data_IF_133528068912
#
_entry.id   IF_133528068912
#
_cell.length_a   1.000
_cell.length_b   1.000
_cell.length_c   1.000
_cell.angle_alpha   90.00
_cell.angle_beta   90.00
_cell.angle_gamma   90.00
#
_symmetry.space_group_name_H-M   'P 1'
#
loop_
_entity.id
_entity.type
_entity.pdbx_description
1 polymer ?
#
# COMPACT_ATOMS: atom_id res chain seq x y z
N UNK A 1 -1.08 -2.98 -29.55
CA UNK A 1 -0.74 -2.17 -28.32
C UNK A 1 0.21 -2.96 -27.57
N UNK A 2 1.11 -2.98 -27.27
CA UNK A 2 2.15 -4.00 -26.56
C UNK A 2 2.50 -3.02 -25.07
N UNK A 3 1.32 -3.35 -23.79
CA UNK A 3 1.84 -2.98 -22.59
C UNK A 3 2.71 -3.70 -22.52
N UNK A 4 3.70 -2.68 -21.63
CA UNK A 4 5.40 -3.36 -21.10
C UNK A 4 4.62 -2.88 -19.66
N UNK A 5 3.75 -3.42 -19.02
CA UNK A 5 3.35 -3.27 -17.23
C UNK A 5 5.19 -4.22 -16.30
N UNK A 6 5.96 -2.81 -15.84
CA UNK A 6 7.10 -3.50 -14.98
C UNK A 6 6.47 -3.62 -13.59
N UNK A 7 6.98 -4.15 -12.98
CA UNK A 7 6.90 -4.23 -11.42
C UNK A 7 7.65 -3.46 -10.45
N UNK A 8 7.24 -2.70 -9.38
CA UNK A 8 7.87 -1.89 -8.25
C UNK A 8 7.48 -2.27 -7.42
N UNK A 9 8.76 -1.86 -6.03
CA UNK A 9 8.30 -1.88 -4.30
C UNK A 9 8.16 0.13 -4.33
N UNK A 10 7.13 -0.20 -3.51
CA UNK A 10 6.55 1.34 -2.88
C UNK A 10 6.82 1.17 -1.84
N UNK A 11 7.78 2.37 -0.87
CA UNK A 11 8.18 2.15 0.22
C UNK A 11 7.09 2.96 1.06
N UNK A 12 6.69 2.80 2.10
CA UNK A 12 5.76 3.41 3.09
C UNK A 12 6.62 4.82 3.22
N UNK A 13 6.33 5.91 3.01
CA UNK A 13 6.69 7.44 3.21
C UNK A 13 6.98 7.76 4.70
N UNK A 14 8.15 8.64 4.61
CA UNK A 14 8.74 8.86 5.69
C UNK A 14 8.39 9.63 6.93
N UNK A 15 8.74 9.33 8.46
CA UNK A 15 7.77 9.80 9.31
C UNK A 15 7.55 9.37 10.76
N UNK A 16 6.98 7.97 10.39
CA UNK A 16 6.07 7.27 11.46
C UNK A 16 5.85 5.74 10.91
N UNK A 17 6.08 4.76 11.49
CA UNK A 17 6.04 3.49 11.37
C UNK A 17 4.44 2.70 10.59
N UNK A 18 3.50 4.04 10.12
CA UNK A 18 2.14 4.00 9.56
C UNK A 18 2.07 3.97 8.25
N UNK A 19 2.07 2.84 7.17
CA UNK A 19 1.75 2.45 5.93
C UNK A 19 0.44 2.03 6.10
N UNK A 20 -0.30 3.19 5.15
CA UNK A 20 -1.84 3.14 4.90
C UNK A 20 -2.81 3.54 5.82
N UNK A 21 -3.68 4.49 5.80
CA UNK A 21 -4.48 4.95 6.56
C UNK A 21 -6.11 4.10 6.08
N UNK A 22 -6.55 3.24 7.16
CA UNK A 22 -8.42 2.71 6.45
C UNK A 22 -9.52 3.04 7.49
N UNK A 23 -10.23 3.59 6.58
CA UNK A 23 -11.49 4.05 7.54
C UNK A 23 -12.57 2.44 8.07
N UNK A 24 -12.60 2.61 9.18
CA UNK A 24 -13.47 1.58 9.78
C UNK A 24 -15.03 2.62 9.99
N UNK A 25 -15.83 1.82 9.42
CA UNK A 25 -17.32 2.70 9.34
C UNK A 25 -17.78 2.15 11.09
N UNK A 26 -17.99 3.16 11.60
CA UNK A 26 -18.90 2.91 13.46
C UNK A 26 -20.31 3.39 12.85
N UNK A 27 -20.69 4.14 11.82
CA UNK A 27 -22.15 4.17 11.57
C UNK A 27 -22.25 4.79 9.99
N UNK A 28 -23.66 4.65 9.67
CA UNK A 28 -23.36 5.72 8.61
C UNK A 28 -22.51 7.14 7.96
N UNK A 29 -22.24 7.76 9.03
CA UNK A 29 -22.14 8.79 9.02
C UNK A 29 -20.12 9.29 9.51
N UNK A 30 -20.21 8.50 10.55
CA UNK A 30 -18.97 8.54 11.17
C UNK A 30 -18.10 7.02 10.68
N UNK A 31 -16.97 7.25 10.63
CA UNK A 31 -15.98 6.89 10.08
C UNK A 31 -14.41 6.84 11.34
N UNK A 32 -14.43 5.91 11.62
CA UNK A 32 -12.73 6.32 12.55
C UNK A 32 -11.44 6.17 11.47
N UNK A 33 -10.57 6.56 11.50
CA UNK A 33 -9.61 5.96 11.06
C UNK A 33 -8.57 5.25 11.77
N UNK A 34 -7.81 5.05 10.98
CA UNK A 34 -6.54 4.03 11.62
C UNK A 34 -5.48 4.20 10.88
N UNK A 35 -4.47 4.36 11.66
CA UNK A 35 -3.07 3.76 10.71
C UNK A 35 -2.62 2.16 10.90
N UNK A 36 -1.88 1.87 10.20
CA UNK A 36 -1.60 0.73 10.14
C UNK A 36 -0.54 0.54 9.84
N UNK A 37 0.80 -0.50 10.27
CA UNK A 37 2.15 -0.75 10.66
C UNK A 37 2.59 -1.85 10.78
N UNK A 38 3.92 -2.48 10.83
CA UNK A 38 4.18 -3.50 11.37
C UNK A 38 4.85 -3.35 12.62
N UNK A 39 4.49 -4.27 13.73
CA UNK A 39 4.62 -4.39 14.96
C UNK A 39 6.29 -3.63 15.31
N UNK A 40 7.12 -4.44 14.62
CA UNK A 40 8.66 -4.13 14.97
C UNK A 40 9.06 -2.48 14.43
N UNK A 41 7.95 -2.01 13.81
CA UNK A 41 8.31 -0.26 13.37
C UNK A 41 9.08 -0.15 12.13
N UNK A 42 9.20 -1.39 11.94
CA UNK A 42 10.28 -1.49 10.07
C UNK A 42 9.07 -0.85 9.32
N UNK A 43 9.81 -0.33 7.83
CA UNK A 43 9.33 0.07 7.13
C UNK A 43 9.02 -0.81 6.21
N UNK A 44 8.49 -1.28 5.16
CA UNK A 44 7.68 -2.05 4.59
C UNK A 44 7.34 -1.42 2.86
N UNK A 45 7.32 -2.95 2.21
CA UNK A 45 7.07 -2.35 0.61
C UNK A 45 5.85 -3.07 0.24
N UNK A 46 5.01 -2.23 -0.87
CA UNK A 46 3.92 -3.21 -1.63
C UNK A 46 4.05 -3.26 -2.58
N UNK A 47 3.56 -4.55 -3.26
CA UNK A 47 3.47 -5.08 -4.49
C UNK A 47 2.85 -3.76 -5.69
N UNK A 48 3.62 -3.11 -6.51
CA UNK A 48 2.94 -2.18 -7.45
C UNK A 48 3.68 -2.57 -9.12
N UNK A 49 3.01 -2.22 -9.84
CA UNK A 49 2.72 -1.90 -11.17
C UNK A 49 3.30 -0.39 -11.30
N UNK A 50 3.76 0.19 -12.77
CA UNK A 50 4.18 0.91 -13.37
C UNK A 50 3.99 0.86 -14.73
N UNK A 51 3.68 1.89 -15.17
CA UNK A 51 4.45 2.34 -16.39
C UNK A 51 4.21 3.59 -17.22
N UNK A 52 5.14 3.97 -18.27
CA UNK A 52 5.14 5.11 -18.68
C UNK A 52 4.71 5.74 -20.42
N UNK A 53 3.52 6.27 -20.06
CA UNK A 53 2.44 7.16 -21.36
C UNK A 53 3.59 8.18 -21.88
N UNK A 54 3.54 8.46 -22.68
CA UNK A 54 4.12 9.74 -23.73
C UNK A 54 3.17 10.01 -24.19
N UNK A 55 2.85 11.66 -23.94
CA UNK A 55 1.84 12.45 -24.72
C UNK A 55 2.47 12.75 -25.87
N UNK A 56 1.36 12.40 -26.88
CA UNK A 56 1.47 12.07 -28.81
C UNK A 56 1.54 13.38 -28.87
N UNK A 57 0.81 14.74 -28.60
CA UNK A 57 0.76 16.36 -28.58
C UNK A 57 1.86 17.09 -28.11
N UNK A 58 1.97 16.81 -26.94
CA UNK A 58 2.94 17.39 -26.16
C UNK A 58 4.71 16.70 -26.30
N UNK A 59 4.21 15.15 -26.57
CA UNK A 59 5.46 14.65 -26.19
C UNK A 59 6.61 14.48 -25.03
N UNK A 60 5.65 14.76 -23.73
CA UNK A 60 5.86 14.30 -22.20
C UNK A 60 6.02 13.18 -21.87
N UNK A 61 6.43 12.26 -21.08
CA UNK A 61 6.14 11.56 -20.36
C UNK A 61 5.76 11.83 -19.51
N UNK A 62 5.08 10.67 -18.78
CA UNK A 62 4.29 10.25 -17.64
C UNK A 62 4.10 8.80 -16.97
N UNK A 63 4.93 8.97 -15.87
CA UNK A 63 5.39 7.70 -15.05
C UNK A 63 4.33 7.75 -13.97
N UNK A 64 3.44 6.55 -14.48
CA UNK A 64 2.35 6.29 -13.38
C UNK A 64 2.35 4.86 -12.54
N UNK A 65 2.21 5.15 -11.87
CA UNK A 65 2.00 3.32 -10.81
C UNK A 65 0.92 3.41 -10.43
N UNK A 66 0.71 1.76 -9.67
CA UNK A 66 -0.57 1.05 -8.69
C UNK A 66 -0.16 0.31 -8.00
N UNK A 67 -0.79 0.13 -6.95
CA UNK A 67 -0.75 -0.72 -6.12
C UNK A 67 -1.66 -2.03 -6.33
N UNK A 68 -1.22 -3.09 -6.27
CA UNK A 68 -2.00 -4.23 -5.77
C UNK A 68 -2.10 -4.49 -4.72
N UNK A 69 -3.63 -4.87 -4.56
CA UNK A 69 -4.60 -5.14 -3.44
C UNK A 69 -4.65 -6.69 -3.34
N UNK A 70 -5.22 -7.40 -2.35
CA UNK A 70 -5.39 -8.56 -2.15
C UNK A 70 -6.55 -8.59 -0.66
N UNK A 71 -7.38 -9.60 -0.50
CA UNK A 71 -8.04 -10.10 0.80
C UNK A 71 -7.31 -9.69 2.11
N UNK A 72 -7.90 -9.22 2.76
CA UNK A 72 -8.08 -8.46 3.88
C UNK A 72 -7.46 -9.81 4.98
N UNK A 73 -6.06 -9.73 5.54
CA UNK A 73 -6.35 -10.55 6.50
C UNK A 73 -7.22 -10.21 8.05
N UNK A 74 -6.56 -11.10 8.83
CA UNK A 74 -7.42 -11.12 10.32
C UNK A 74 -7.35 -9.92 11.13
N UNK A 75 -5.90 -9.13 10.84
CA UNK A 75 -6.50 -7.42 11.43
C UNK A 75 -7.38 -6.46 10.59
N UNK A 76 -6.88 -6.93 9.30
CA UNK A 76 -7.33 -5.88 8.21
C UNK A 76 -9.11 -6.14 7.80
N UNK A 77 -9.80 -7.23 7.85
CA UNK A 77 -10.98 -7.45 7.96
C UNK A 77 -11.82 -6.79 8.79
N UNK A 78 -11.60 -6.10 9.89
CA UNK A 78 -12.64 -5.39 10.72
C UNK A 78 -12.51 -3.85 10.45
N UNK A 79 -11.44 -3.79 9.41
CA UNK A 79 -11.51 -2.18 9.09
C UNK A 79 -11.77 -1.65 7.49
N UNK A 80 -11.29 -2.85 6.58
CA UNK A 80 -11.77 -2.85 5.52
C UNK A 80 -11.68 -4.11 4.52
N UNK A 81 -11.94 -4.41 3.77
CA UNK A 81 -12.92 -5.59 2.77
C UNK A 81 -11.57 -5.95 2.05
N UNK A 82 -10.36 -5.11 2.12
CA UNK A 82 -9.45 -5.05 1.00
C UNK A 82 -7.64 -4.81 1.56
N UNK A 83 -6.33 -4.95 1.87
CA UNK A 83 -5.25 -4.66 2.20
C UNK A 83 -4.48 -4.61 0.57
N UNK A 84 -3.12 -4.18 0.72
CA UNK A 84 -2.54 -4.08 0.03
C UNK A 84 -1.50 -5.41 -0.02
N UNK A 85 -0.84 -6.09 -1.31
CA UNK A 85 -0.06 -7.03 -0.91
C UNK A 85 1.39 -6.00 -0.68
N UNK A 86 1.29 -6.33 0.67
CA UNK A 86 3.23 -6.37 1.43
C UNK A 86 3.74 -7.57 0.93
N UNK A 87 5.26 -6.72 0.70
CA UNK A 87 6.40 -8.06 0.17
C UNK A 87 7.18 -8.09 1.57
N UNK A 88 7.91 -9.26 1.47
CA UNK A 88 8.42 -9.48 2.52
C UNK A 88 9.74 -8.99 1.86
N UNK A 89 11.17 -8.65 2.39
CA UNK A 89 12.63 -7.53 2.58
C UNK A 89 13.01 -8.91 1.29
N UNK A 90 13.08 -10.79 1.51
CA UNK A 90 13.24 -11.75 1.18
C UNK A 90 12.75 -12.02 -0.53
N UNK A 91 11.69 -11.13 -0.72
CA UNK A 91 10.72 -11.26 -1.65
C UNK A 91 11.22 -10.10 -2.86
N UNK A 92 11.66 -9.01 -2.18
CA UNK A 92 11.83 -7.54 -3.25
C UNK A 92 12.76 -7.84 -4.47
N UNK A 93 13.64 -8.72 -4.61
CA UNK A 93 14.88 -9.30 -5.61
C UNK A 93 13.37 -9.89 -7.10
N UNK A 94 12.86 -11.23 -6.15
CA UNK A 94 11.97 -11.75 -7.34
C UNK A 94 11.07 -11.19 -7.83
N UNK A 95 10.05 -9.98 -6.86
CA UNK A 95 9.35 -9.11 -7.19
C UNK A 95 10.19 -8.09 -8.65
N UNK A 96 10.74 -7.56 -8.24
CA UNK A 96 11.71 -6.96 -9.09
C UNK A 96 12.67 -6.96 -10.87
N UNK A 97 12.80 -8.30 -10.68
CA UNK A 97 12.89 -8.91 -11.80
C UNK A 97 12.37 -8.78 -13.21
N UNK A 98 13.04 -8.47 -14.31
CA UNK A 98 12.37 -8.82 -15.12
C UNK A 98 11.71 -10.31 -15.93
N UNK A 99 10.34 -10.25 -15.32
CA UNK A 99 9.79 -11.34 -15.08
C UNK A 99 9.61 -12.06 -16.94
N UNK A 100 9.86 -13.12 -17.25
CA UNK A 100 9.89 -14.12 -18.23
C UNK A 100 7.84 -14.16 -18.12
N UNK A 101 6.82 -13.95 -18.70
CA UNK A 101 5.24 -13.72 -19.02
C UNK A 101 4.75 -15.12 -18.41
N UNK A 102 5.24 -16.46 -18.46
CA UNK A 102 5.12 -17.61 -18.09
C UNK A 102 5.32 -17.47 -16.73
N UNK A 103 6.43 -16.87 -15.89
CA UNK A 103 6.70 -17.39 -14.87
C UNK A 103 6.42 -16.05 -13.93
N UNK A 104 5.48 -15.36 -13.98
CA UNK A 104 5.20 -14.29 -12.90
C UNK A 104 5.57 -14.55 -11.59
N UNK A 105 5.24 -13.86 -10.31
CA UNK A 105 5.63 -14.35 -9.42
C UNK A 105 4.48 -14.10 -8.21
N UNK A 106 3.12 -14.75 -9.25
CA UNK A 106 1.64 -14.43 -8.74
C UNK A 106 1.01 -15.17 -7.27
N UNK A 107 2.46 -15.68 -6.62
CA UNK A 107 1.97 -16.55 -5.33
C UNK A 107 2.68 -15.46 -3.88
N UNK A 108 3.30 -14.41 -4.68
CA UNK A 108 3.91 -13.45 -3.70
C UNK A 108 2.42 -12.02 -3.34
N UNK A 109 1.48 -12.87 -4.27
CA UNK A 109 0.26 -11.94 -3.89
C UNK A 109 -1.01 -11.98 -3.09
N UNK A 110 -0.71 -12.47 -1.64
CA UNK A 110 -1.43 -12.58 -0.66
C UNK A 110 -1.42 -11.94 0.30
N UNK A 111 -2.15 -12.16 1.41
CA UNK A 111 -2.34 -11.15 2.32
C UNK A 111 -0.53 -11.47 3.23
N UNK A 112 -0.73 -10.25 3.89
CA UNK A 112 0.77 -10.63 5.16
C UNK A 112 0.16 -10.79 6.20
N UNK A 113 1.03 -11.71 7.04
CA UNK A 113 0.50 -12.15 8.00
C UNK A 113 0.12 -11.51 9.34
N UNK A 114 -1.08 -11.48 9.63
CA UNK A 114 -1.91 -10.22 11.08
C UNK A 114 -0.74 -10.34 12.08
N UNK A 115 -0.10 -11.69 12.63
CA UNK A 115 0.78 -11.65 13.54
C UNK A 115 2.02 -10.44 13.27
N UNK A 116 2.40 -10.07 12.26
CA UNK A 116 3.62 -9.10 12.49
C UNK A 116 3.13 -7.48 12.13
N UNK A 117 1.64 -7.42 12.31
CA UNK A 117 0.77 -6.59 11.84
C UNK A 117 0.26 -5.34 12.52
N UNK A 118 0.42 -3.95 13.12
CA UNK A 118 -0.69 -3.52 14.30
C UNK A 118 -1.37 -2.43 13.29
N UNK A 119 -2.52 -1.92 14.19
CA UNK A 119 -3.38 -1.38 13.64
C UNK A 119 -3.77 -0.35 14.97
N UNK A 120 -3.88 1.34 15.05
CA UNK A 120 -3.95 1.85 15.72
C UNK A 120 -4.93 2.86 15.61
N UNK A 121 -5.62 3.56 16.07
CA UNK A 121 -7.23 4.57 15.88
C UNK A 121 -6.09 5.96 15.85
N UNK A 122 -6.39 6.85 14.69
CA UNK A 122 -5.79 8.10 14.64
C UNK A 122 -6.91 9.04 14.20
N UNK A 123 -6.51 10.09 14.62
CA UNK A 123 -7.44 11.62 14.39
C UNK A 123 -7.92 11.47 13.17
N UNK A 124 -9.44 12.05 12.98
CA UNK A 124 -9.78 12.43 12.00
C UNK A 124 -9.13 12.97 10.96
N UNK A 125 -8.61 14.63 11.30
CA UNK A 125 -8.01 15.31 10.92
C UNK A 125 -7.47 15.19 9.45
N UNK A 126 -6.97 13.17 9.79
CA UNK A 126 -6.15 12.78 8.38
C UNK A 126 -6.59 12.20 7.03
N UNK A 127 -8.39 13.00 6.92
CA UNK A 127 -9.14 12.32 6.38
C UNK A 127 -9.31 14.30 5.32
N UNK A 128 -8.85 15.41 5.79
CA UNK A 128 -8.21 16.08 4.80
C UNK A 128 -6.74 16.41 4.70
N UNK A 129 -6.58 16.21 3.31
CA UNK A 129 -5.39 16.18 2.79
C UNK A 129 -4.38 17.45 2.62
N UNK A 130 -5.17 18.24 3.26
CA UNK A 130 -3.98 19.62 3.61
C UNK A 130 -3.26 19.37 4.87
N UNK A 131 -3.34 18.30 6.09
CA UNK A 131 -3.05 18.39 6.80
C UNK A 131 -1.70 17.21 6.60
N UNK A 132 -0.52 17.84 6.94
CA UNK A 132 0.64 16.88 6.69
C UNK A 132 1.63 17.43 8.32
N UNK A 133 1.23 16.73 9.15
CA UNK A 133 2.00 16.68 10.24
C UNK A 133 1.83 15.36 10.91
N UNK A 134 2.43 15.06 12.03
CA UNK A 134 2.48 14.30 12.80
C UNK A 134 1.74 13.84 13.68
N UNK A 135 0.41 14.63 13.85
CA UNK A 135 -0.79 14.38 14.78
C UNK A 135 -1.30 13.47 13.84
N UNK A 136 -1.01 13.37 12.26
CA UNK A 136 -2.20 12.71 11.17
C UNK A 136 -1.91 11.23 11.62
N UNK A 137 -0.99 10.84 12.53
CA UNK A 137 -0.40 9.25 12.41
C UNK A 137 -0.28 8.80 14.06
N UNK A 138 -0.20 10.04 14.75
CA UNK A 138 -0.17 9.64 16.41
C UNK A 138 -1.64 8.71 16.83
N UNK A 139 -1.39 7.93 17.79
CA UNK A 139 -2.38 7.28 18.07
C UNK A 139 -3.22 8.14 19.41
N UNK A 140 -4.85 7.66 19.31
CA UNK A 140 -5.54 8.45 20.39
C UNK A 140 -5.39 7.47 21.82
#
# INVERSE_FOLDING_TARGET
MSWKLSRTVLRGADGGNAARLLDQKIDAKTKQPYAIGLKDGALFAFAGLWDRWKDKATGQALETYTIITTDPNELMEPLHNRMPVILRPEDYGRWLEPGEPSHLPVDLLRPYTSDEMTAWKVNARVGNVRNNDPLCVEAL
#
